data_IF_400610554966
#
_entry.id   IF_400610554966
#
_cell.length_a   1.000
_cell.length_b   1.000
_cell.length_c   1.000
_cell.angle_alpha   90.00
_cell.angle_beta   90.00
_cell.angle_gamma   90.00
#
_symmetry.space_group_name_H-M   'P 1'
#
loop_
_entity.id
_entity.type
_entity.pdbx_description
1 polymer ?
#
# COMPACT_ATOMS: atom_id res chain seq x y z
N UNK A 1 8.39 -14.75 -4.75
CA UNK A 1 7.72 -13.47 -4.09
C UNK A 1 6.85 -13.83 -3.50
N UNK A 2 6.99 -13.42 -2.19
CA UNK A 2 5.51 -12.93 -1.10
C UNK A 2 5.39 -11.68 -1.02
N UNK A 3 4.03 -11.28 -0.78
CA UNK A 3 3.83 -9.91 -0.61
C UNK A 3 4.39 -9.06 0.28
N UNK A 4 5.32 -9.51 1.63
CA UNK A 4 6.30 -9.51 2.53
C UNK A 4 7.75 -8.52 1.51
N UNK A 5 8.03 -9.70 1.00
CA UNK A 5 8.87 -9.46 -0.30
C UNK A 5 8.91 -8.16 -1.10
N UNK A 6 7.89 -8.05 -1.70
CA UNK A 6 7.70 -7.25 -2.51
C UNK A 6 7.40 -5.30 -1.40
N UNK A 7 6.80 -5.87 -0.73
CA UNK A 7 7.09 -4.58 0.24
C UNK A 7 8.52 -4.23 0.67
N UNK A 8 9.64 -4.95 1.19
CA UNK A 8 10.82 -4.44 1.55
C UNK A 8 11.49 -3.83 -0.45
N UNK A 9 11.44 -4.98 -1.21
CA UNK A 9 11.36 -4.16 -2.50
C UNK A 9 10.94 -2.94 -2.76
N UNK A 10 9.87 -2.47 -2.53
CA UNK A 10 9.78 -0.99 -2.88
C UNK A 10 9.61 0.05 -1.86
N UNK A 11 10.47 -0.70 -0.68
CA UNK A 11 10.92 0.53 0.70
C UNK A 11 9.34 0.89 0.95
N UNK A 12 8.16 -0.19 0.86
CA UNK A 12 7.05 -0.16 1.54
C UNK A 12 6.53 -0.79 3.20
N UNK A 13 6.30 0.07 4.13
CA UNK A 13 5.86 -0.10 5.28
C UNK A 13 4.80 -1.14 5.17
N UNK A 14 4.97 -2.17 5.82
CA UNK A 14 4.32 -3.46 5.93
C UNK A 14 3.13 -3.46 7.46
N UNK A 15 1.86 -3.35 7.05
CA UNK A 15 0.87 -3.12 8.43
C UNK A 15 0.10 -4.38 8.60
N UNK A 16 -0.46 -4.72 9.22
CA UNK A 16 -0.66 -6.05 9.38
C UNK A 16 -2.54 -6.07 9.34
N UNK A 17 -3.17 -4.37 10.04
CA UNK A 17 -4.27 -3.62 10.11
C UNK A 17 -4.06 -2.37 9.05
N UNK A 18 -5.34 -2.53 8.97
CA UNK A 18 -6.09 -1.25 8.14
C UNK A 18 -5.97 0.01 9.23
N UNK A 19 -6.25 -0.11 10.16
CA UNK A 19 -5.89 0.54 11.81
C UNK A 19 -4.67 1.33 11.94
N UNK A 20 -4.09 0.11 11.94
CA UNK A 20 -2.52 0.40 12.16
C UNK A 20 -2.14 1.22 11.24
N UNK A 21 -2.19 1.55 9.95
CA UNK A 21 -1.70 1.97 8.70
C UNK A 21 -2.26 3.65 9.07
N UNK A 22 -3.70 3.75 9.47
CA UNK A 22 -4.11 5.14 9.82
C UNK A 22 -4.23 5.89 10.93
N UNK A 23 -3.42 4.91 12.36
CA UNK A 23 -2.98 5.79 13.24
C UNK A 23 -1.49 6.27 12.41
N UNK A 24 -0.54 5.66 11.97
CA UNK A 24 0.78 5.96 11.74
C UNK A 24 0.17 7.00 10.62
N UNK A 25 -0.88 7.63 10.30
CA UNK A 25 -0.80 8.96 9.09
C UNK A 25 -1.32 8.14 7.91
N UNK A 26 -1.15 6.99 7.31
CA UNK A 26 -1.18 6.61 6.04
C UNK A 26 -3.06 7.04 6.08
N UNK A 27 -3.07 7.25 4.47
CA UNK A 27 -4.15 7.29 3.77
C UNK A 27 -4.15 6.12 2.75
N UNK A 28 -5.54 5.10 3.54
CA UNK A 28 -6.03 4.13 2.88
C UNK A 28 -5.94 3.93 1.18
N UNK A 29 -5.34 3.68 -0.04
CA UNK A 29 -5.78 3.33 -1.12
C UNK A 29 -6.35 2.47 -1.73
N UNK A 30 -5.85 1.86 -2.69
CA UNK A 30 -6.49 0.62 -3.27
C UNK A 30 -6.38 -0.92 -2.46
N UNK A 31 -7.50 -1.29 -2.77
CA UNK A 31 -7.44 -2.47 -2.10
C UNK A 31 -7.52 -3.68 -2.99
N UNK A 32 -7.33 -4.77 -3.00
CA UNK A 32 -6.78 -5.81 -3.77
C UNK A 32 -7.27 -7.08 -3.07
N UNK A 33 -8.73 -8.22 -3.67
CA UNK A 33 -9.05 -9.12 -2.74
C UNK A 33 -8.89 -10.36 -3.72
N UNK A 34 -7.70 -11.30 -3.86
CA UNK A 34 -6.79 -12.11 -5.07
C UNK A 34 -7.99 -13.54 -4.15
N UNK A 35 -8.10 -13.96 -5.28
CA UNK A 35 -9.21 -15.23 -4.61
C UNK A 35 -7.80 -16.51 -4.55
N UNK A 36 -6.69 -16.47 -4.63
CA UNK A 36 -5.57 -17.33 -4.51
C UNK A 36 -4.46 -16.53 -3.79
N UNK A 37 -3.47 -17.85 -3.51
CA UNK A 37 -2.06 -17.06 -2.83
C UNK A 37 -1.07 -17.04 -3.93
N UNK A 38 -1.26 -17.36 -5.12
CA UNK A 38 -0.41 -16.49 -6.26
C UNK A 38 -0.84 -14.87 -7.01
N UNK A 39 -2.03 -15.11 -7.05
CA UNK A 39 -2.72 -14.09 -7.08
C UNK A 39 -2.03 -12.51 -6.58
N UNK A 40 -1.94 -13.27 -5.08
CA UNK A 40 -1.44 -11.95 -3.80
C UNK A 40 -0.49 -11.35 -3.98
N UNK A 41 0.73 -12.05 -4.53
CA UNK A 41 1.89 -11.61 -4.81
C UNK A 41 1.73 -10.17 -6.02
N UNK A 42 1.12 -11.04 -7.36
CA UNK A 42 0.83 -10.45 -8.21
C UNK A 42 -0.33 -8.71 -7.90
N UNK A 43 -0.84 -8.93 -6.77
CA UNK A 43 -2.00 -7.78 -6.48
C UNK A 43 -0.76 -6.79 -5.64
N UNK A 44 -0.20 -7.65 -4.23
CA UNK A 44 0.56 -6.16 -4.01
C UNK A 44 1.76 -5.83 -5.11
N UNK A 45 2.49 -6.38 -6.02
CA UNK A 45 3.28 -5.64 -6.52
C UNK A 45 2.36 -4.83 -7.82
N UNK A 46 1.57 -5.04 -8.11
CA UNK A 46 0.40 -4.28 -9.03
C UNK A 46 0.42 -2.77 -8.15
N UNK A 47 -0.04 -2.78 -6.40
CA UNK A 47 0.00 -2.28 -5.96
C UNK A 47 1.14 -1.79 -5.48
N UNK A 48 1.93 -2.05 -5.52
CA UNK A 48 3.47 -1.06 -4.85
C UNK A 48 4.04 -0.45 -6.00
N UNK A 49 4.12 -0.99 -6.99
CA UNK A 49 4.31 0.17 -8.37
C UNK A 49 3.36 1.48 -8.34
N UNK A 50 2.35 1.26 -8.40
CA UNK A 50 1.68 2.18 -8.35
C UNK A 50 1.94 3.22 -7.18
N UNK A 51 1.63 2.54 -6.02
CA UNK A 51 1.82 3.48 -4.69
C UNK A 51 3.24 4.14 -5.43
N UNK A 52 4.65 3.34 -5.40
CA UNK A 52 5.44 4.14 -5.82
C UNK A 52 5.63 5.29 -6.99
N UNK A 53 5.02 5.06 -8.03
CA UNK A 53 4.70 6.32 -8.98
C UNK A 53 4.06 7.40 -8.15
N UNK A 54 3.23 7.55 -7.70
CA UNK A 54 2.50 8.21 -6.55
C UNK A 54 3.56 8.95 -5.83
N UNK A 55 4.85 7.90 -5.40
CA UNK A 55 5.75 8.58 -4.79
C UNK A 55 6.91 9.46 -5.83
N UNK A 56 7.15 8.47 -6.58
CA UNK A 56 8.16 9.02 -7.63
C UNK A 56 7.70 10.82 -8.22
N UNK A 57 5.94 11.03 -8.12
CA UNK A 57 5.40 12.35 -8.35
C UNK A 57 4.92 13.01 -7.67
N UNK A 58 5.58 12.89 -6.19
CA UNK A 58 5.42 13.99 -5.13
C UNK A 58 4.56 13.84 -4.56
N UNK A 59 3.42 12.87 -4.66
CA UNK A 59 1.78 12.92 -3.51
C UNK A 59 2.05 12.11 -2.52
N UNK A 60 3.02 10.72 -2.88
CA UNK A 60 3.14 10.45 -1.59
C UNK A 60 4.58 10.18 -0.77
N UNK A 61 4.78 10.89 0.16
CA UNK A 61 6.12 10.96 1.08
C UNK A 61 6.72 9.41 1.40
N UNK A 62 5.96 8.43 2.07
CA UNK A 62 5.89 6.80 2.31
C UNK A 62 4.62 6.56 1.85
N UNK A 63 5.44 5.36 1.46
CA UNK A 63 4.47 4.16 0.75
C UNK A 63 4.40 2.74 1.55
N UNK A 64 3.34 2.24 1.69
CA UNK A 64 2.84 1.38 2.33
C UNK A 64 1.81 -0.22 2.02
N UNK A 65 2.15 -1.06 2.68
CA UNK A 65 0.94 -2.21 2.53
C UNK A 65 0.58 -2.52 3.52
N UNK A 66 -0.88 -2.70 3.62
CA UNK A 66 -1.66 -3.66 4.45
C UNK A 66 -1.92 -5.39 3.97
N UNK A 67 -1.25 -6.14 4.33
CA UNK A 67 -1.23 -7.37 3.66
C UNK A 67 -2.32 -8.28 5.13
N UNK A 68 -3.47 -8.38 4.71
CA UNK A 68 -4.71 -9.15 5.30
C UNK A 68 -4.68 -10.57 4.76
N UNK A 69 -4.78 -11.70 5.67
CA UNK A 69 -5.09 -12.98 5.03
C UNK A 69 -5.51 -13.28 3.71
N UNK A 70 -6.48 -12.45 3.43
CA UNK A 70 -7.58 -12.67 1.42
C UNK A 70 -7.13 -11.37 1.08
N UNK A 71 -7.05 -10.40 1.50
CA UNK A 71 -6.73 -8.84 1.01
C UNK A 71 -5.52 -8.39 1.09
N UNK A 72 -4.69 -7.33 -0.02
CA UNK A 72 -3.96 -6.61 0.11
C UNK A 72 -4.25 -5.17 -0.19
N UNK A 73 -4.06 -4.00 0.98
CA UNK A 73 -4.30 -2.56 0.68
C UNK A 73 -3.42 -2.06 0.65
N UNK A 74 -3.33 -1.32 -0.09
CA UNK A 74 -2.16 -0.43 -0.39
C UNK A 74 -2.34 1.42 0.44
N UNK A 75 -1.35 1.62 1.03
CA UNK A 75 -1.64 2.90 1.72
C UNK A 75 -0.32 3.84 1.29
N UNK A 76 -0.52 4.98 1.65
CA UNK A 76 0.75 6.26 1.49
C UNK A 76 0.29 6.95 2.49
N UNK A 77 1.91 8.10 2.46
CA UNK A 77 1.54 8.92 3.48
C UNK A 77 1.32 9.63 2.84
N UNK A 78 0.95 10.92 2.25
CA UNK A 78 0.55 12.25 1.48
C UNK A 78 1.92 13.24 2.03
N UNK A 79 2.43 13.61 0.95
CA UNK A 79 3.68 14.72 1.04
C UNK A 79 2.75 16.46 1.48
N UNK A 80 1.91 17.03 0.94
CA UNK A 80 0.62 17.57 1.52
C UNK A 80 -0.31 16.88 1.80
N UNK A 81 -1.17 17.12 2.87
CA UNK A 81 -2.30 16.62 3.27
C UNK A 81 -2.97 16.98 1.66
N UNK A 82 -3.15 16.14 1.03
CA UNK A 82 -4.52 16.44 -0.15
C UNK A 82 -5.36 16.88 0.36
N UNK A 83 -5.94 18.12 0.40
CA UNK A 83 -7.46 18.68 0.79
C UNK A 83 -8.60 17.54 0.65
N UNK A 84 -8.87 16.96 1.91
CA UNK A 84 -10.23 15.75 1.54
C UNK A 84 -11.18 17.11 0.62
N UNK A 85 -11.40 16.14 -0.38
CA UNK A 85 -12.92 16.46 -1.50
C UNK A 85 -13.81 16.81 -0.74
N UNK A 86 -14.81 17.64 -0.27
CA UNK A 86 -15.26 18.44 -0.27
C UNK A 86 -16.65 17.95 -0.90
#
# INVERSE_FOLDING_TARGET
>A
MTPKEIAAQYEARVFESPEAAKVAGFVLAETATPRNVWNKASAAQAIAIKLAEKRASGIAREIGLIIEPWSVTGCYLPDMPEPSAA
#
